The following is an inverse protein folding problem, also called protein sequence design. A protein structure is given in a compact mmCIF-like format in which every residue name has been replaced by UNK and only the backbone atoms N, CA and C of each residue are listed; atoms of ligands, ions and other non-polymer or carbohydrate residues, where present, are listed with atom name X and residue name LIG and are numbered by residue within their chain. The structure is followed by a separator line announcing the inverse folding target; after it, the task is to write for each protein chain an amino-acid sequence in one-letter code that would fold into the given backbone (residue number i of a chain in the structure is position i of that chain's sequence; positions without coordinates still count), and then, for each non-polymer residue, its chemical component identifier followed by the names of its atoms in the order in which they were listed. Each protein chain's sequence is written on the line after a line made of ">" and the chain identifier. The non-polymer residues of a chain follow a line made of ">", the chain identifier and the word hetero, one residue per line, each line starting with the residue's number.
data_IF_419180978286
#
_entry.id   IF_419180978286
#
_cell.length_a   1.000
_cell.length_b   1.000
_cell.length_c   1.000
_cell.angle_alpha   90.00
_cell.angle_beta   90.00
_cell.angle_gamma   90.00
#
_symmetry.space_group_name_H-M   'P 1'
#
loop_
_entity.id
_entity.type
_entity.pdbx_description
1 polymer ?
#
# COMPACT_ATOMS: atom_id res chain seq x y z
N UNK A 1 6.26 -1.06 15.94
CA UNK A 1 6.39 -2.39 14.79
C UNK A 1 5.09 -3.37 15.22
N UNK A 2 5.50 -4.28 16.19
CA UNK A 2 4.02 -5.40 16.44
C UNK A 2 3.00 -4.36 17.06
N UNK A 3 2.96 -3.05 17.55
CA UNK A 3 1.39 -2.40 18.01
C UNK A 3 1.12 -1.95 16.26
N UNK A 4 1.63 -1.63 15.41
CA UNK A 4 0.87 -1.14 14.18
C UNK A 4 0.57 -2.38 13.64
N UNK A 5 1.26 -3.50 13.86
CA UNK A 5 0.49 -4.79 12.94
C UNK A 5 -0.68 -4.78 13.23
N UNK A 6 -0.70 -5.34 14.55
CA UNK A 6 -1.86 -5.60 15.62
C UNK A 6 -3.02 -4.72 15.24
N UNK A 7 -2.61 -3.45 15.01
CA UNK A 7 -3.99 -2.05 14.82
C UNK A 7 -4.32 -2.34 13.51
N UNK A 8 -3.52 -2.33 12.69
CA UNK A 8 -3.87 -3.13 11.19
C UNK A 8 -4.83 -4.17 10.58
N UNK A 9 -4.01 -5.07 11.52
CA UNK A 9 -5.26 -6.44 11.36
C UNK A 9 -5.93 -6.14 12.43
N UNK A 10 -6.89 -5.79 13.37
CA UNK A 10 -7.54 -5.54 14.67
C UNK A 10 -8.73 -4.74 13.19
N UNK A 11 -8.68 -3.79 12.01
CA UNK A 11 -9.45 -3.28 11.40
C UNK A 11 -9.99 -3.36 10.23
N UNK A 12 -11.19 -3.70 9.90
CA UNK A 12 -11.27 -4.14 8.35
C UNK A 12 -10.39 -3.02 7.14
N UNK A 13 -11.06 -1.50 7.83
CA UNK A 13 -9.58 -1.01 6.43
C UNK A 13 -7.98 -0.65 6.70
N UNK A 14 -8.11 -1.65 7.87
CA UNK A 14 -6.26 -1.75 8.04
C UNK A 14 -5.92 -0.27 8.77
N UNK A 15 -4.95 0.40 9.03
CA UNK A 15 -4.43 1.63 9.38
C UNK A 15 -4.30 2.59 8.52
N UNK A 16 -5.43 3.36 8.66
CA UNK A 16 -6.14 4.31 7.55
C UNK A 16 -4.67 5.84 7.96
N UNK A 17 -4.09 6.06 6.69
CA UNK A 17 -3.52 7.44 7.14
C UNK A 17 -3.74 8.58 5.95
N UNK A 18 -3.69 9.73 6.24
CA UNK A 18 -3.01 10.76 5.15
C UNK A 18 -1.91 10.95 4.93
N UNK A 19 -1.82 11.54 3.07
CA UNK A 19 -0.47 11.40 2.76
C UNK A 19 0.61 12.47 3.57
N UNK A 20 0.62 12.72 4.39
CA UNK A 20 1.29 13.06 4.71
C UNK A 20 1.88 12.24 6.19
N UNK A 21 0.63 11.62 6.95
CA UNK A 21 1.05 10.36 7.55
C UNK A 21 2.27 9.79 6.93
N UNK A 22 1.43 9.26 5.90
CA UNK A 22 2.49 8.25 5.39
C UNK A 22 3.56 8.51 5.20
N UNK A 23 4.27 9.82 4.25
CA UNK A 23 5.16 10.41 4.01
C UNK A 23 6.03 9.95 5.16
N UNK A 24 5.59 10.73 6.47
CA UNK A 24 6.18 10.45 7.90
C UNK A 24 6.48 9.27 8.47
N UNK A 25 5.64 8.62 8.14
CA UNK A 25 5.51 6.66 8.20
C UNK A 25 6.65 5.85 7.48
N UNK A 26 7.01 6.21 6.19
CA UNK A 26 8.04 6.06 5.35
C UNK A 26 8.95 6.70 5.35
N UNK A 27 9.36 7.64 5.71
CA UNK A 27 10.91 7.63 6.38
C UNK A 27 11.26 7.29 7.97
N UNK A 28 10.66 6.81 8.55
CA UNK A 28 10.87 6.64 9.54
C UNK A 28 10.86 4.51 9.46
N UNK A 29 10.64 3.97 8.38
CA UNK A 29 11.32 2.95 8.00
C UNK A 29 12.16 2.15 7.87
N UNK A 30 12.74 1.97 9.27
CA UNK A 30 14.38 1.72 9.68
C UNK A 30 14.67 0.23 9.19
N UNK A 31 13.57 -0.88 9.05
CA UNK A 31 13.62 -2.34 8.63
C UNK A 31 12.90 -2.84 7.57
N UNK A 32 13.15 -4.03 6.53
CA UNK A 32 12.65 -4.20 5.53
C UNK A 32 11.13 -4.82 6.40
N UNK A 33 9.87 -3.77 6.07
CA UNK A 33 8.21 -4.44 6.05
C UNK A 33 7.73 -4.56 4.98
N UNK A 34 7.77 -5.76 4.87
CA UNK A 34 6.40 -6.40 4.05
C UNK A 34 5.38 -5.88 4.19
N UNK A 35 4.87 -4.56 3.29
CA UNK A 35 3.53 -3.99 3.47
C UNK A 35 2.96 -3.47 2.56
N UNK A 36 1.60 -3.88 2.20
CA UNK A 36 0.70 -3.69 1.42
C UNK A 36 0.15 -2.06 1.65
N UNK A 37 -0.01 -1.31 0.76
CA UNK A 37 -0.31 0.35 0.80
C UNK A 37 -1.82 0.65 -0.44
N UNK A 38 -3.05 0.49 0.38
CA UNK A 38 -4.09 0.91 -0.70
C UNK A 38 -4.58 2.14 -0.79
N UNK A 39 -4.48 2.98 -2.47
CA UNK A 39 -5.07 3.89 -2.10
C UNK A 39 -6.55 4.08 -3.23
N UNK A 40 -7.82 4.90 -2.30
CA UNK A 40 -8.67 5.30 -2.22
C UNK A 40 -9.15 6.41 -2.42
N UNK A 41 -9.67 7.31 -3.51
CA UNK A 41 -10.34 8.12 -2.96
C UNK A 41 -11.14 9.21 -1.74
N UNK A 42 -11.91 8.01 -1.54
CA UNK A 42 -12.61 8.33 -0.28
C UNK A 42 -12.15 7.24 0.57
N UNK A 43 -12.50 7.61 2.02
CA UNK A 43 -12.00 6.73 3.27
C UNK A 43 -13.29 5.58 3.15
N UNK A 44 -14.01 5.96 2.49
CA UNK A 44 -15.35 4.78 2.83
C UNK A 44 -15.44 3.75 1.48
N UNK A 45 -14.51 3.76 0.80
CA UNK A 45 -13.73 2.96 -0.59
C UNK A 45 -12.60 2.32 0.22
N UNK A 46 -11.94 2.32 1.24
CA UNK A 46 -10.95 1.63 1.76
C UNK A 46 -11.40 -0.03 2.18
N UNK A 47 -10.61 -0.66 1.84
CA UNK A 47 -11.16 -2.16 2.40
C UNK A 47 -9.55 -2.67 2.19
N UNK A 48 -9.19 -3.19 3.86
CA UNK A 48 -7.92 -4.81 3.32
C UNK A 48 -8.13 -5.40 2.35
N UNK A 49 -7.37 -5.77 1.93
CA UNK A 49 -7.04 -7.07 0.82
C UNK A 49 -6.37 -7.61 1.11
N UNK A 50 -6.83 -9.09 1.33
CA UNK A 50 -5.94 -9.79 1.11
C UNK A 50 -5.35 -10.24 0.17
N UNK A 51 -3.99 -10.12 -0.23
CA UNK A 51 -2.89 -10.39 -1.00
C UNK A 51 -3.52 -11.79 -2.11
N UNK A 52 -3.84 -12.88 -1.45
CA UNK A 52 -4.17 -13.95 -2.21
C UNK A 52 -5.39 -14.01 -2.74
N UNK A 53 -6.48 -12.99 -2.37
CA UNK A 53 -7.44 -12.55 -3.22
C UNK A 53 -7.64 -12.18 -4.40
N UNK A 54 -8.55 -12.68 -5.30
CA UNK A 54 -8.38 -12.35 -6.87
C UNK A 54 -9.31 -10.71 -6.62
N UNK A 55 -9.87 -10.49 -5.66
CA UNK A 55 -10.49 -9.27 -5.24
C UNK A 55 -9.29 -7.86 -5.40
N UNK A 56 -8.39 -7.94 -5.84
CA UNK A 56 -7.23 -7.01 -6.21
C UNK A 56 -8.03 -5.47 -7.53
N UNK A 57 -9.07 -5.99 -7.75
CA UNK A 57 -9.97 -5.21 -8.85
C UNK A 57 -10.66 -4.06 -8.01
N UNK A 58 -10.43 -3.87 -6.75
CA UNK A 58 -11.65 -3.25 -5.99
C UNK A 58 -10.62 -1.70 -5.62
N UNK A 59 -9.65 -1.58 -5.59
CA UNK A 59 -8.51 -0.16 -5.17
C UNK A 59 -8.19 0.65 -6.32
N UNK A 60 -8.01 1.87 -6.35
CA UNK A 60 -7.50 2.59 -7.62
C UNK A 60 -6.57 2.60 -7.52
N UNK A 61 -5.22 2.30 -6.36
CA UNK A 61 -4.07 1.71 -6.95
C UNK A 61 -3.77 0.96 -5.56
N UNK A 62 -2.21 0.41 -5.58
CA UNK A 62 -2.19 -1.00 -4.98
C UNK A 62 -0.03 -0.83 -4.69
N UNK A 63 0.30 -1.06 -4.07
CA UNK A 63 1.60 -0.76 -3.90
C UNK A 63 2.31 -2.10 -2.76
N UNK A 64 2.41 -3.17 -3.31
CA UNK A 64 3.31 -3.87 -2.65
C UNK A 64 4.76 -4.06 -2.90
N UNK A 65 5.43 -4.65 -1.70
CA UNK A 65 6.37 -4.57 -1.21
C UNK A 65 6.91 -5.84 -0.87
N UNK A 66 7.45 -6.93 -1.87
CA UNK A 66 8.12 -8.39 -1.89
C UNK A 66 8.78 -8.13 -0.29
N UNK A 67 10.59 -8.44 -1.34
CA UNK A 67 11.36 -8.44 -0.47
C UNK A 67 11.52 -6.58 -0.69
N UNK A 68 12.74 -6.09 -0.13
CA UNK A 68 13.25 -4.65 -0.48
C UNK A 68 13.94 -4.40 -1.58
N UNK A 69 13.71 -4.76 -2.25
CA UNK A 69 13.89 -5.47 -3.78
C UNK A 69 13.02 -4.91 -5.21
N UNK A 70 11.62 -5.64 -4.53
CA UNK A 70 10.53 -5.77 -5.86
C UNK A 70 9.41 -4.94 -4.91
N UNK A 71 8.73 -4.00 -6.14
CA UNK A 71 7.82 -2.89 -5.86
C UNK A 71 6.56 -3.66 -6.96
N UNK A 72 5.52 -4.43 -6.99
CA UNK A 72 4.08 -4.48 -7.36
C UNK A 72 3.63 -3.34 -7.23
N UNK A 73 3.03 -2.75 -8.73
CA UNK A 73 2.31 -1.69 -8.72
C UNK A 73 1.35 -1.98 -9.30
N UNK A 74 -0.04 -2.27 -8.78
CA UNK A 74 -1.61 -2.42 -9.51
C UNK A 74 -2.71 -1.24 -9.17
N UNK A 75 -3.23 -1.18 -10.03
CA UNK A 75 -4.47 -0.15 -10.19
C UNK A 75 -5.27 -0.30 -11.20
N UNK A 76 -6.38 0.36 -11.44
CA UNK A 76 -7.42 0.35 -12.36
C UNK A 76 -6.56 1.83 -13.16
N UNK A 77 -6.31 2.06 -13.09
CA UNK A 77 -5.58 3.54 -13.86
C UNK A 77 -4.56 3.18 -14.50
N UNK A 78 -4.15 2.53 -15.34
CA UNK A 78 -2.84 2.22 -16.09
C UNK A 78 -2.05 3.19 -16.34
N UNK A 79 -2.42 4.37 -16.67
CA UNK A 79 -0.98 5.62 -16.87
C UNK A 79 -0.93 6.07 -14.89
N UNK A 80 -1.62 6.09 -14.03
CA UNK A 80 -0.88 6.31 -12.69
C UNK A 80 -0.30 4.79 -12.45
N UNK A 81 -0.53 3.87 -12.46
CA UNK A 81 0.39 2.62 -12.31
C UNK A 81 1.79 2.82 -13.01
N UNK A 82 1.88 2.85 -14.67
CA UNK A 82 2.92 3.12 -15.11
C UNK A 82 3.73 4.21 -14.72
N UNK A 83 3.10 5.87 -14.03
CA UNK A 83 3.98 6.70 -13.79
C UNK A 83 4.77 6.16 -12.73
N UNK A 84 3.85 5.12 -11.90
CA UNK A 84 4.71 5.03 -10.05
C UNK A 84 5.20 3.74 -10.49
N UNK A 85 5.07 3.03 -11.49
CA UNK A 85 6.39 1.47 -11.98
C UNK A 85 7.74 2.13 -11.95
N UNK A 86 7.50 3.39 -13.09
CA UNK A 86 8.76 3.91 -13.02
C UNK A 86 9.45 4.68 -12.24
N UNK A 87 9.14 5.48 -11.15
CA UNK A 87 9.83 5.68 -10.13
C UNK A 87 11.22 4.48 -9.31
N UNK A 88 9.96 3.12 -9.50
CA UNK A 88 10.92 2.14 -8.75
C UNK A 88 11.72 1.44 -9.68
N UNK A 89 12.01 1.75 -11.05
CA UNK A 89 13.03 1.31 -12.17
C UNK A 89 14.24 2.28 -11.70
N UNK A 90 13.85 3.38 -11.71
CA UNK A 90 15.09 4.20 -11.70
C UNK A 90 16.04 3.92 -10.00
N UNK A 91 16.01 3.40 -9.11
CA UNK A 91 16.35 3.23 -7.79
C UNK A 91 17.45 2.05 -7.91
#
# INVERSE_FOLDING_TARGET
>A
MLEFERLAESTPEGFVMTWRELLDFAFHLDDTIECLVVAAKSVGDLMTIDRDSESLGLGELWLELNDSTEWLVQGRDSRLVSNISKVFEEV
#
